data_IF_393791157297
#
_entry.id   IF_393791157297
#
_cell.length_a   1.000
_cell.length_b   1.000
_cell.length_c   1.000
_cell.angle_alpha   90.00
_cell.angle_beta   90.00
_cell.angle_gamma   90.00
#
_symmetry.space_group_name_H-M   'P 1'
#
loop_
_entity.id
_entity.type
_entity.pdbx_description
1 polymer ?
#
# COMPACT_ATOMS: atom_id res chain seq x y z
N UNK A 1 -17.42 0.10 -3.13
CA UNK A 1 -18.18 1.42 -2.47
C UNK A 1 -17.42 1.62 -1.56
N UNK A 2 -16.68 0.55 -0.78
CA UNK A 2 -15.69 1.14 0.22
C UNK A 2 -14.49 1.96 0.33
N UNK A 3 -13.89 2.44 -1.26
CA UNK A 3 -12.91 3.16 -1.66
C UNK A 3 -13.46 4.60 -1.68
N UNK A 4 -14.75 4.16 -2.69
CA UNK A 4 -15.48 5.88 -2.92
C UNK A 4 -15.91 6.48 -1.51
N UNK A 5 -16.45 5.99 -0.53
CA UNK A 5 -16.14 6.53 0.99
C UNK A 5 -14.93 7.52 0.66
N UNK A 6 -13.83 6.25 1.48
CA UNK A 6 -12.66 6.67 2.02
C UNK A 6 -12.07 8.10 0.69
N UNK A 7 -11.87 7.88 -0.26
CA UNK A 7 -12.04 9.40 -1.04
C UNK A 7 -12.58 10.29 -0.62
N UNK A 8 -14.27 10.57 -0.91
CA UNK A 8 -15.18 11.34 0.07
C UNK A 8 -14.63 11.87 1.49
N UNK A 9 -14.36 10.90 2.10
CA UNK A 9 -14.04 11.45 3.32
C UNK A 9 -12.43 12.21 3.38
N UNK A 10 -11.69 11.49 3.07
CA UNK A 10 -10.33 12.17 2.81
C UNK A 10 -10.48 13.75 2.04
N UNK A 11 -11.00 13.92 1.29
CA UNK A 11 -11.24 14.77 0.10
C UNK A 11 -12.09 16.42 0.80
N UNK A 12 -13.23 15.72 1.79
CA UNK A 12 -14.17 16.99 2.33
C UNK A 12 -13.51 16.73 4.01
N UNK A 13 -12.85 16.27 4.78
CA UNK A 13 -13.02 16.17 6.11
C UNK A 13 -12.24 17.37 6.40
N UNK A 14 -12.70 18.35 7.47
CA UNK A 14 -12.15 19.92 7.62
C UNK A 14 -11.34 19.72 8.57
N UNK A 15 -10.57 18.47 8.99
CA UNK A 15 -9.11 17.98 9.09
C UNK A 15 -9.12 17.18 8.92
N UNK A 16 -7.28 16.82 8.80
CA UNK A 16 -7.41 15.57 8.14
C UNK A 16 -5.73 14.97 9.36
N UNK A 17 -6.17 14.24 9.90
CA UNK A 17 -5.45 13.73 10.99
C UNK A 17 -4.19 12.59 10.40
N UNK A 18 -3.23 13.21 9.81
CA UNK A 18 -2.46 12.11 8.62
C UNK A 18 -1.83 11.01 9.93
N UNK A 19 -0.78 11.31 11.33
CA UNK A 19 -0.64 10.04 12.17
C UNK A 19 -1.66 9.40 12.45
N UNK A 20 -3.03 10.09 12.81
CA UNK A 20 -4.10 9.36 13.34
C UNK A 20 -4.64 8.00 12.09
N UNK A 21 -4.63 8.77 10.38
CA UNK A 21 -4.45 7.76 9.63
C UNK A 21 -3.97 6.79 9.12
N UNK A 22 -2.14 6.67 9.73
CA UNK A 22 -1.71 5.86 9.86
C UNK A 22 -1.68 4.92 10.46
N UNK A 23 -1.58 4.89 12.03
CA UNK A 23 -2.14 4.31 13.28
C UNK A 23 -3.45 3.41 13.02
N UNK A 24 -4.53 3.85 12.27
CA UNK A 24 -5.63 3.07 12.38
C UNK A 24 -5.69 1.49 10.62
N UNK A 25 -4.57 1.91 10.06
CA UNK A 25 -4.12 1.16 9.38
C UNK A 25 -3.35 -0.02 9.81
N UNK A 26 -2.50 0.28 11.05
CA UNK A 26 -1.69 -0.83 11.59
C UNK A 26 -2.29 -1.55 12.58
N UNK A 27 -2.11 -2.83 12.95
CA UNK A 27 -2.23 -3.50 14.12
C UNK A 27 -2.23 -3.39 15.50
N UNK A 28 -0.77 -3.04 15.66
CA UNK A 28 0.05 -2.66 16.61
C UNK A 28 -0.46 -1.40 17.30
N UNK A 29 -1.03 -0.52 16.33
CA UNK A 29 -1.02 1.18 16.43
C UNK A 29 0.58 2.04 16.38
N UNK A 30 1.08 2.94 16.18
CA UNK A 30 1.62 3.48 16.30
C UNK A 30 1.97 4.22 17.89
N UNK A 31 3.48 4.09 18.11
CA UNK A 31 3.90 4.87 19.40
C UNK A 31 3.88 6.54 19.02
N UNK A 32 3.50 7.51 20.05
CA UNK A 32 3.12 9.06 20.06
C UNK A 32 4.70 9.77 19.26
N UNK A 33 5.50 9.11 19.20
CA UNK A 33 7.22 9.72 19.01
C UNK A 33 6.63 9.56 17.28
N UNK A 34 5.78 8.33 16.33
CA UNK A 34 5.73 7.22 15.23
C UNK A 34 4.76 8.12 14.77
N UNK A 35 3.54 8.71 15.67
CA UNK A 35 2.73 9.71 15.11
C UNK A 35 2.94 10.87 15.08
N UNK A 36 3.36 11.60 15.84
CA UNK A 36 3.99 12.88 15.67
C UNK A 36 4.70 12.87 14.65
N UNK A 37 6.02 11.83 13.99
CA UNK A 37 7.15 11.83 13.18
C UNK A 37 5.99 12.05 11.47
N UNK A 38 5.00 11.70 11.77
CA UNK A 38 3.82 11.57 10.62
C UNK A 38 3.19 12.51 10.29
N UNK A 39 2.62 13.30 11.09
CA UNK A 39 2.34 14.51 11.75
C UNK A 39 3.24 15.47 11.09
N UNK A 40 4.75 15.66 11.48
CA UNK A 40 5.48 16.97 11.40
C UNK A 40 5.60 17.32 10.17
N UNK A 41 5.51 16.78 8.69
CA UNK A 41 5.25 17.20 7.55
C UNK A 41 4.28 18.24 7.10
N UNK A 42 3.16 18.19 7.93
CA UNK A 42 2.03 18.63 8.26
C UNK A 42 1.91 19.81 8.99
N UNK A 43 2.04 20.80 9.27
CA UNK A 43 1.94 21.87 10.16
C UNK A 43 0.54 22.64 10.46
N UNK A 44 -0.22 22.45 8.83
CA UNK A 44 -1.21 22.76 9.31
C UNK A 44 -2.11 22.19 7.81
N UNK A 45 -3.14 23.07 7.64
CA UNK A 45 -4.46 21.89 6.58
C UNK A 45 -3.89 22.45 5.03
N UNK A 46 -3.33 23.43 4.88
CA UNK A 46 -2.16 23.84 3.76
C UNK A 46 -1.39 23.06 2.97
N UNK A 47 -1.12 22.80 4.44
CA UNK A 47 0.23 21.50 3.87
C UNK A 47 -0.14 19.98 3.09
N UNK A 48 -1.76 19.66 3.46
CA UNK A 48 -2.61 18.39 3.12
C UNK A 48 -3.09 18.62 2.16
N UNK A 49 -2.38 19.25 0.66
CA UNK A 49 -3.26 19.56 -0.36
C UNK A 49 -3.10 17.72 -1.51
N UNK A 50 -0.91 17.59 -1.02
CA UNK A 50 -1.37 16.19 -1.72
C UNK A 50 -1.88 15.10 -1.04
N UNK A 51 -1.82 14.60 0.18
CA UNK A 51 -2.63 13.40 0.93
C UNK A 51 -4.69 13.92 0.49
N UNK A 52 -4.73 14.92 0.35
CA UNK A 52 -6.21 15.34 -0.30
C UNK A 52 -6.44 14.59 -1.30
N UNK A 53 -5.60 14.94 -2.30
CA UNK A 53 -5.78 14.76 -3.79
C UNK A 53 -5.61 13.46 -4.38
N UNK A 54 -4.44 12.96 -3.73
CA UNK A 54 -4.20 11.18 -3.94
C UNK A 54 -5.21 10.46 -4.39
N UNK A 55 -6.23 10.56 -3.15
CA UNK A 55 -6.75 9.64 -3.43
C UNK A 55 -7.87 9.32 -4.81
N UNK A 56 -8.20 10.40 -4.85
CA UNK A 56 -9.01 11.21 -6.72
C UNK A 56 -7.89 10.71 -7.44
N UNK A 57 -6.79 10.69 -7.72
CA UNK A 57 -5.98 10.18 -9.00
C UNK A 57 -5.86 8.45 -9.26
N UNK A 58 -6.70 7.83 -8.03
CA UNK A 58 -6.62 6.27 -8.66
C UNK A 58 -7.85 6.45 -9.26
N UNK A 59 -7.54 5.17 -10.20
CA UNK A 59 -8.67 5.14 -11.21
C UNK A 59 -9.72 3.78 -10.58
N UNK A 60 -11.01 4.78 -10.62
CA UNK A 60 -12.01 3.98 -9.87
C UNK A 60 -13.12 3.06 -11.00
N UNK A 61 -13.38 4.14 -12.26
CA UNK A 61 -14.11 3.75 -13.18
C UNK A 61 -13.39 3.40 -14.24
N UNK A 62 -14.15 2.68 -15.06
CA UNK A 62 -13.38 1.86 -16.81
C UNK A 62 -13.05 3.06 -17.26
N UNK A 63 -14.04 4.93 -17.39
CA UNK A 63 -14.12 5.78 -17.69
C UNK A 63 -13.13 6.86 -17.31
N UNK A 64 -12.42 6.66 -16.41
CA UNK A 64 -11.42 7.49 -15.12
C UNK A 64 -10.33 7.72 -16.45
N UNK A 65 -9.41 9.01 -16.40
CA UNK A 65 -8.44 9.07 -17.40
C UNK A 65 -7.35 8.49 -17.37
N UNK A 66 -7.26 7.95 -16.10
CA UNK A 66 -5.85 6.92 -15.85
C UNK A 66 -5.95 5.76 -15.94
N UNK A 67 -7.51 4.97 -16.20
CA UNK A 67 -7.55 3.74 -16.04
C UNK A 67 -7.16 3.11 -17.54
N UNK A 68 -7.06 3.52 -18.71
CA UNK A 68 -6.63 2.70 -19.77
C UNK A 68 -5.11 2.69 -19.68
N UNK A 69 -4.14 4.10 -19.10
CA UNK A 69 -2.87 3.53 -19.07
C UNK A 69 -2.66 2.15 -17.48
N UNK A 70 -3.54 2.78 -17.07
CA UNK A 70 -3.12 1.92 -16.00
C UNK A 70 -3.51 0.28 -16.29
N UNK A 71 -4.84 -0.01 -16.92
CA UNK A 71 -4.87 -1.54 -17.59
C UNK A 71 -3.93 -1.55 -18.95
N UNK A 72 -2.80 -0.92 -19.36
CA UNK A 72 -1.93 -1.40 -20.15
C UNK A 72 -0.44 -1.92 -19.50
N UNK A 73 -0.93 -0.67 -18.43
CA UNK A 73 0.45 -0.86 -17.19
C UNK A 73 0.51 -2.85 -16.74
N UNK A 74 -0.34 -3.05 -16.23
CA UNK A 74 -1.37 -4.13 -15.61
C UNK A 74 -0.80 -5.71 -16.99
N UNK A 75 -1.11 -5.35 -18.08
CA UNK A 75 -0.27 -6.34 -18.84
C UNK A 75 0.82 -6.63 -18.96
N UNK A 76 1.50 -5.37 -19.06
CA UNK A 76 3.00 -5.13 -19.15
C UNK A 76 3.86 -5.81 -18.32
N UNK A 77 3.43 -5.54 -16.71
CA UNK A 77 3.29 -5.86 -15.14
C UNK A 77 3.14 -7.40 -15.34
N UNK A 78 2.09 -8.03 -15.97
CA UNK A 78 2.02 -9.48 -15.75
C UNK A 78 2.78 -10.27 -16.89
N UNK A 79 3.22 -9.64 -17.87
CA UNK A 79 4.20 -9.93 -19.13
C UNK A 79 5.55 -10.32 -18.61
N UNK A 80 6.21 -9.47 -17.72
CA UNK A 80 7.37 -9.25 -17.34
C UNK A 80 8.00 -10.49 -16.67
N UNK A 81 9.19 -10.89 -16.95
CA UNK A 81 9.86 -12.05 -16.28
C UNK A 81 10.79 -11.19 -15.44
N UNK A 82 11.05 -9.79 -15.05
CA UNK A 82 11.25 -9.55 -13.43
C UNK A 82 11.03 -10.24 -12.47
N UNK A 83 12.19 -10.73 -11.51
CA UNK A 83 11.71 -11.36 -10.32
C UNK A 83 11.33 -10.51 -9.76
N UNK A 84 10.09 -10.83 -9.18
CA UNK A 84 9.19 -10.17 -8.26
C UNK A 84 9.02 -10.99 -7.09
N UNK A 85 9.18 -10.44 -6.00
CA UNK A 85 8.72 -10.65 -4.41
C UNK A 85 7.23 -9.95 -4.34
N UNK A 86 6.41 -10.68 -3.78
CA UNK A 86 4.81 -10.79 -3.37
C UNK A 86 4.83 -10.63 -1.75
N UNK A 87 5.14 -9.55 -0.99
CA UNK A 87 5.10 -9.39 0.62
C UNK A 87 4.05 -8.81 1.15
N UNK A 88 3.09 -9.82 1.26
CA UNK A 88 1.70 -8.70 2.12
C UNK A 88 1.45 -9.25 3.41
N UNK A 89 1.10 -8.52 4.36
CA UNK A 89 0.98 -8.66 5.66
C UNK A 89 -0.48 -9.60 5.97
N UNK A 90 -0.83 -10.32 6.43
CA UNK A 90 -1.98 -11.25 6.94
C UNK A 90 -3.27 -10.56 7.77
N UNK A 91 -3.38 -9.25 7.90
CA UNK A 91 -4.27 -8.47 8.41
C UNK A 91 -4.98 -7.60 7.82
N UNK A 92 -4.23 -7.17 6.67
CA UNK A 92 -4.55 -5.64 5.44
C UNK A 92 -6.16 -5.88 5.26
N UNK A 93 -6.78 -5.43 5.57
CA UNK A 93 -8.18 -5.22 5.04
C UNK A 93 -8.72 -4.48 3.68
N UNK A 94 -7.38 -3.94 3.16
CA UNK A 94 -7.78 -2.80 2.14
C UNK A 94 -6.93 -3.67 0.81
N UNK A 95 -5.64 -3.72 1.00
CA UNK A 95 -4.94 -4.39 -0.39
C UNK A 95 -4.49 -6.08 -0.04
N UNK A 96 -4.59 -6.61 1.03
CA UNK A 96 -4.15 -8.34 1.19
C UNK A 96 -4.64 -8.75 0.48
N UNK A 97 -5.96 -8.76 -0.44
CA UNK A 97 -6.61 -9.82 -1.59
C UNK A 97 -6.38 -9.78 -2.52
N UNK A 98 -4.90 -8.33 -2.96
CA UNK A 98 -4.38 -8.74 -3.76
C UNK A 98 -2.77 -9.76 -3.90
N UNK A 99 -2.19 -10.11 -3.17
CA UNK A 99 -1.44 -10.57 -2.84
C UNK A 99 -1.32 -12.16 -3.87
N UNK A 100 -2.57 -12.57 -3.06
CA UNK A 100 -2.64 -14.03 -4.20
C UNK A 100 -2.66 -13.89 -5.89
N UNK A 101 -3.45 -12.78 -6.21
CA UNK A 101 -4.15 -12.15 -7.15
C UNK A 101 -2.44 -11.87 -7.58
N UNK A 102 -1.65 -11.23 -7.38
CA UNK A 102 -0.09 -10.98 -8.45
C UNK A 102 0.46 -12.10 -8.52
N UNK A 103 0.85 -12.91 -7.31
CA UNK A 103 1.29 -14.13 -7.53
C UNK A 103 0.98 -15.14 -8.76
N UNK A 104 -0.25 -15.09 -8.86
CA UNK A 104 -0.84 -15.94 -9.86
C UNK A 104 -0.75 -14.92 -11.58
N UNK A 105 -0.88 -14.07 -11.13
CA UNK A 105 -1.14 -12.72 -12.68
C UNK A 105 0.33 -12.76 -13.34
N UNK A 106 1.76 -12.25 -12.34
CA UNK A 106 2.96 -12.13 -12.55
C UNK A 106 3.87 -13.22 -12.81
N UNK A 107 4.39 -12.94 -13.83
CA UNK A 107 5.51 -13.90 -14.78
C UNK A 107 6.50 -14.26 -13.50
N UNK A 108 7.11 -12.86 -12.94
CA UNK A 108 7.93 -12.55 -12.04
C UNK A 108 8.26 -13.19 -11.17
N UNK A 109 6.75 -13.53 -10.50
CA UNK A 109 5.75 -13.74 -9.41
C UNK A 109 6.72 -15.67 -9.41
N UNK A 110 6.34 -16.04 -10.19
CA UNK A 110 6.50 -17.93 -10.76
C UNK A 110 7.79 -18.25 -9.66
N UNK A 111 7.09 -19.39 -9.26
CA UNK A 111 8.34 -20.65 -9.13
C UNK A 111 9.03 -19.81 -7.55
N UNK A 112 8.72 -18.92 -7.09
CA UNK A 112 9.23 -19.02 -6.18
C UNK A 112 8.13 -18.72 -4.77
N UNK A 113 8.83 -18.82 -3.30
CA UNK A 113 8.20 -18.61 -2.28
C UNK A 113 7.70 -16.80 -1.71
N UNK A 114 7.07 -17.03 -1.54
CA UNK A 114 6.48 -15.19 -1.04
C UNK A 114 5.43 -15.26 0.56
N UNK A 115 6.62 -14.48 0.88
CA UNK A 115 6.23 -14.20 2.48
C UNK A 115 4.79 -13.81 2.71
N UNK A 116 4.28 -14.11 4.44
CA UNK A 116 2.96 -13.51 4.22
C UNK A 116 3.36 -12.87 6.06
N UNK A 117 3.69 -11.83 6.11
CA UNK A 117 4.06 -11.25 7.39
C UNK A 117 2.97 -10.75 8.44
N UNK A 118 3.48 -11.66 9.35
CA UNK A 118 2.53 -12.02 10.26
C UNK A 118 2.49 -10.72 11.18
N UNK A 119 0.78 -10.54 12.24
CA UNK A 119 0.83 -10.01 12.98
C UNK A 119 0.79 -8.01 12.52
N UNK A 120 0.58 -7.99 11.17
CA UNK A 120 0.91 -6.96 10.50
C UNK A 120 -0.74 -6.25 9.41
N UNK A 121 -0.97 -4.98 9.51
CA UNK A 121 -1.59 -4.07 9.01
C UNK A 121 -1.53 -3.86 7.68
N UNK A 122 -2.16 -2.62 6.87
CA UNK A 122 -1.63 -2.22 5.63
C UNK A 122 -0.67 -1.78 6.22
N UNK A 123 -0.49 -0.99 6.91
CA UNK A 123 0.90 -0.28 7.16
C UNK A 123 2.12 -1.11 7.97
N UNK A 124 2.30 -2.32 7.06
CA UNK A 124 3.13 -3.57 7.07
C UNK A 124 4.62 -3.00 7.58
N UNK A 125 4.83 -1.92 7.53
CA UNK A 125 6.24 -1.25 7.40
C UNK A 125 6.30 -0.86 8.97
N UNK A 126 5.60 -0.52 9.43
CA UNK A 126 5.20 -0.35 10.47
C UNK A 126 5.05 -1.38 12.05
N UNK A 127 4.41 -2.34 11.77
CA UNK A 127 4.15 -3.05 12.12
C UNK A 127 5.12 -4.02 12.52
N UNK A 128 5.81 -4.56 11.34
CA UNK A 128 7.14 -5.73 10.56
C UNK A 128 7.95 -5.34 9.86
N UNK A 129 8.21 -4.02 10.37
CA UNK A 129 9.09 -3.71 9.53
C UNK A 129 10.90 -4.49 9.35
N UNK A 130 11.16 -5.33 10.45
CA UNK A 130 12.59 -5.88 10.58
C UNK A 130 11.83 -7.30 9.59
N UNK A 131 10.91 -7.92 10.08
CA UNK A 131 10.23 -9.04 8.78
C UNK A 131 10.54 -8.99 7.54
N UNK A 132 9.42 -7.87 7.14
CA UNK A 132 9.28 -7.09 5.27
C UNK A 132 10.92 -7.06 5.19
N UNK A 133 11.97 -6.29 5.68
CA UNK A 133 13.28 -5.76 5.55
C UNK A 133 14.10 -6.97 5.43
N UNK A 134 13.85 -8.08 6.58
CA UNK A 134 14.76 -9.49 6.30
C UNK A 134 14.00 -10.21 4.93
N UNK A 135 12.88 -10.13 4.63
CA UNK A 135 12.30 -11.31 3.39
C UNK A 135 12.69 -10.09 2.28
N UNK A 136 12.82 -9.15 2.04
CA UNK A 136 13.58 -8.24 1.22
C UNK A 136 15.16 -8.47 0.86
N UNK A 137 15.69 -8.42 1.81
CA UNK A 137 17.51 -9.01 1.69
C UNK A 137 17.63 -10.16 1.11
N UNK A 138 16.61 -11.24 1.62
CA UNK A 138 16.72 -12.69 0.88
C UNK A 138 16.46 -12.74 0.07
N UNK A 139 15.09 -12.08 -0.43
CA UNK A 139 14.68 -12.19 -2.01
C UNK A 139 16.13 -11.29 -3.17
N UNK A 140 16.85 -10.67 -2.60
CA UNK A 140 18.03 -9.91 -3.60
C UNK A 140 19.44 -10.76 -3.52
N UNK A 141 19.24 -11.60 -2.44
CA UNK A 141 20.14 -12.24 -2.45
C UNK A 141 20.65 -13.37 -2.63
N UNK A 142 18.55 -13.98 -3.45
CA UNK A 142 18.95 -15.64 -4.17
C UNK A 142 18.61 -15.24 -5.45
N UNK A 143 18.02 -13.49 -5.63
CA UNK A 143 17.39 -13.60 -7.10
C UNK A 143 19.11 -13.32 -7.80
N UNK A 144 19.25 -13.89 -9.17
CA UNK A 144 20.67 -13.37 -10.19
C UNK A 144 20.61 -12.42 -11.16
#
# INVERSE_FOLDING_TARGET
EIWHRFRIAVQTADELDIGRFVASGCVRGLSDAARAAYDAPFPDESFKAGPRAMPGLVPYRPDDPASGANRAAWHRLAASTTPMLVAFSDSDPITGAMGPILQRTMVGAHGREHPVIKNAGHFLQEDAGHDLAAAIVEFVRTTP
#
